data_IF_061490516099
#
_entry.id   IF_061490516099
#
_cell.length_a   1.000
_cell.length_b   1.000
_cell.length_c   1.000
_cell.angle_alpha   90.00
_cell.angle_beta   90.00
_cell.angle_gamma   90.00
#
_symmetry.space_group_name_H-M   'P 1'
#
loop_
_entity.id
_entity.type
_entity.pdbx_description
1 polymer ?
#
# COMPACT_ATOMS: atom_id res chain seq x y z
N UNK A 1 -35.33 -29.63 14.15
CA UNK A 1 -34.53 -29.13 13.11
C UNK A 1 -32.96 -29.78 13.41
N UNK A 2 -32.02 -30.19 12.76
CA UNK A 2 -30.93 -31.29 13.42
C UNK A 2 -29.98 -30.75 12.88
N UNK A 3 -28.43 -29.77 13.37
CA UNK A 3 -27.31 -30.18 12.86
C UNK A 3 -26.21 -29.25 13.72
N UNK A 4 -25.13 -29.82 14.37
CA UNK A 4 -24.50 -28.92 15.24
C UNK A 4 -23.19 -29.38 14.15
N UNK A 5 -22.44 -28.22 14.23
CA UNK A 5 -21.15 -28.70 13.39
C UNK A 5 -19.91 -28.15 13.99
N UNK A 6 -19.14 -29.05 14.72
CA UNK A 6 -18.04 -29.07 15.52
C UNK A 6 -16.81 -29.29 14.18
N UNK A 7 -15.97 -28.44 14.50
CA UNK A 7 -15.13 -29.05 14.02
C UNK A 7 -13.26 -28.61 14.71
N UNK A 8 -12.68 -29.54 15.05
CA UNK A 8 -11.73 -29.83 15.95
C UNK A 8 -10.07 -29.26 15.59
N UNK A 9 -9.54 -29.13 16.59
CA UNK A 9 -8.34 -28.31 16.87
C UNK A 9 -6.89 -29.70 16.37
N UNK A 10 -5.86 -29.49 16.26
CA UNK A 10 -4.87 -30.20 16.22
C UNK A 10 -3.58 -28.97 16.03
N UNK A 11 -3.09 -29.39 17.60
CA UNK A 11 -1.78 -28.40 17.73
C UNK A 11 -0.86 -29.90 17.38
N UNK A 12 0.22 -29.53 16.73
CA UNK A 12 1.42 -30.48 16.54
C UNK A 12 2.79 -30.14 17.47
N UNK A 13 2.65 -30.54 18.79
CA UNK A 13 4.46 -30.53 19.18
C UNK A 13 4.94 -32.02 18.71
N UNK A 14 6.23 -31.44 17.89
CA UNK A 14 7.25 -32.33 17.61
C UNK A 14 7.84 -33.16 19.05
N UNK A 15 8.00 -34.86 19.75
CA UNK A 15 9.49 -35.02 20.76
C UNK A 15 10.47 -35.45 19.99
N UNK A 16 11.37 -34.72 20.52
CA UNK A 16 12.82 -35.56 20.21
C UNK A 16 13.27 -36.75 21.18
N UNK A 17 13.36 -37.66 20.44
CA UNK A 17 13.89 -38.81 20.96
C UNK A 17 15.11 -39.21 20.99
N UNK A 18 15.55 -38.95 22.17
CA UNK A 18 17.70 -39.65 22.52
C UNK A 18 17.41 -41.11 22.41
N UNK A 19 18.12 -42.33 22.12
CA UNK A 19 18.36 -43.18 21.80
C UNK A 19 20.02 -43.06 22.69
N UNK A 20 20.38 -43.78 23.55
CA UNK A 20 21.68 -44.43 24.16
C UNK A 20 21.85 -45.99 23.32
N UNK A 21 23.07 -45.56 23.08
CA UNK A 21 24.79 -46.67 23.16
C UNK A 21 24.06 -48.07 22.84
N UNK A 22 24.62 -48.88 22.50
CA UNK A 22 26.12 -50.24 23.25
C UNK A 22 27.21 -50.02 22.66
N UNK A 23 28.42 -50.30 23.17
CA UNK A 23 30.01 -50.59 23.09
C UNK A 23 29.97 -51.78 22.95
N UNK A 24 31.07 -51.94 22.05
CA UNK A 24 32.16 -53.16 21.73
C UNK A 24 33.32 -52.76 21.14
N UNK A 25 34.23 -53.49 22.19
CA UNK A 25 35.80 -53.13 21.86
C UNK A 25 36.29 -54.36 21.02
N UNK A 26 37.46 -55.07 20.89
CA UNK A 26 38.24 -54.03 19.93
C UNK A 26 38.61 -54.78 18.76
N UNK A 27 39.38 -54.61 17.72
CA UNK A 27 40.43 -55.39 17.14
C UNK A 27 41.22 -54.77 16.17
N UNK A 28 42.59 -55.02 15.90
CA UNK A 28 43.68 -54.13 14.98
C UNK A 28 43.56 -54.50 13.60
N UNK A 29 43.48 -53.84 12.57
CA UNK A 29 44.10 -54.06 11.10
C UNK A 29 44.21 -52.90 10.34
N UNK A 30 45.52 -52.51 9.83
CA UNK A 30 45.75 -51.62 9.14
C UNK A 30 44.69 -51.34 7.58
N UNK A 31 43.80 -50.65 7.89
CA UNK A 31 43.27 -50.46 6.18
C UNK A 31 43.46 -49.33 5.82
N UNK A 32 43.68 -48.31 4.34
CA UNK A 32 43.99 -47.86 3.82
C UNK A 32 43.10 -46.43 4.03
N UNK A 33 43.85 -45.01 4.34
CA UNK A 33 42.95 -44.06 4.53
C UNK A 33 42.13 -43.40 3.11
N UNK A 34 41.04 -44.50 2.76
CA UNK A 34 40.34 -43.93 1.46
C UNK A 34 39.42 -42.60 2.25
N UNK A 35 39.74 -41.58 1.98
CA UNK A 35 39.34 -40.03 2.77
C UNK A 35 37.79 -40.13 2.02
N UNK A 36 36.76 -41.05 2.24
CA UNK A 36 35.71 -40.50 1.92
C UNK A 36 35.18 -39.13 1.79
N UNK A 37 35.48 -38.18 0.62
CA UNK A 37 35.13 -36.92 0.95
C UNK A 37 33.37 -36.90 0.85
N UNK A 38 33.16 -36.81 2.49
CA UNK A 38 31.84 -36.54 2.95
C UNK A 38 31.42 -35.11 2.40
N UNK A 39 30.66 -35.13 1.07
CA UNK A 39 30.07 -33.71 0.79
C UNK A 39 29.28 -33.44 1.50
N UNK A 40 29.25 -32.37 2.56
CA UNK A 40 28.62 -31.86 3.61
C UNK A 40 28.22 -30.70 2.53
N UNK A 41 26.79 -31.08 2.01
CA UNK A 41 26.17 -29.83 1.02
C UNK A 41 25.25 -28.90 2.62
N UNK A 42 25.59 -28.09 2.11
CA UNK A 42 25.43 -27.04 3.66
C UNK A 42 23.96 -26.89 3.31
N UNK A 43 23.13 -26.49 4.58
CA UNK A 43 21.82 -26.22 4.44
C UNK A 43 21.59 -24.75 3.73
N UNK A 44 20.96 -24.43 2.92
CA UNK A 44 20.55 -23.43 2.70
C UNK A 44 20.43 -22.26 3.54
N UNK A 45 21.23 -21.24 3.91
CA UNK A 45 20.71 -19.84 4.90
C UNK A 45 19.48 -18.99 4.15
N UNK A 46 18.77 -19.17 4.45
CA UNK A 46 17.58 -18.07 3.56
C UNK A 46 17.81 -16.79 4.58
N UNK A 47 18.40 -16.09 4.18
CA UNK A 47 18.61 -14.78 4.82
C UNK A 47 17.18 -13.94 4.27
N UNK A 48 16.34 -14.16 4.96
CA UNK A 48 14.66 -13.13 5.04
C UNK A 48 15.33 -11.62 5.61
N UNK A 49 15.62 -10.82 4.68
CA UNK A 49 16.05 -8.98 5.03
C UNK A 49 14.96 -8.40 4.88
N UNK A 50 14.79 -8.00 6.35
CA UNK A 50 13.30 -6.73 6.30
C UNK A 50 13.78 -5.72 5.24
N UNK A 51 12.61 -5.17 4.25
CA UNK A 51 13.20 -4.05 3.48
C UNK A 51 13.10 -2.87 4.84
N UNK A 52 14.37 -1.78 4.69
CA UNK A 52 14.42 -0.82 5.53
C UNK A 52 13.09 0.48 5.04
N UNK A 53 12.32 1.12 6.26
CA UNK A 53 11.28 2.12 6.51
C UNK A 53 11.41 3.32 5.13
N UNK A 54 12.68 3.74 5.38
CA UNK A 54 13.05 4.63 4.35
C UNK A 54 14.35 4.55 3.48
N UNK A 55 14.06 4.84 2.67
CA UNK A 55 15.77 4.38 1.42
C UNK A 55 16.07 6.25 0.74
N UNK A 56 17.00 6.49 1.06
CA UNK A 56 17.04 7.45 0.21
C UNK A 56 18.16 7.06 -0.89
N UNK A 57 17.89 7.60 -1.95
CA UNK A 57 18.08 7.51 -3.34
C UNK A 57 18.86 9.49 -3.90
N UNK A 58 19.59 9.02 -4.93
CA UNK A 58 20.27 10.23 -5.27
C UNK A 58 19.46 11.17 -5.80
N UNK A 59 17.99 10.98 -6.41
CA UNK A 59 16.83 11.55 -7.07
C UNK A 59 15.74 11.37 -6.19
N UNK A 60 15.61 10.54 -5.38
CA UNK A 60 14.26 10.61 -4.39
C UNK A 60 14.44 10.00 -2.91
N UNK A 61 13.02 10.22 -2.36
CA UNK A 61 13.30 9.00 -1.08
C UNK A 61 12.16 8.33 -1.10
N UNK A 62 12.66 6.52 -1.06
CA UNK A 62 11.46 5.65 -1.32
C UNK A 62 11.29 5.52 0.42
N UNK A 63 9.73 5.39 0.37
CA UNK A 63 9.29 5.04 1.97
C UNK A 63 8.28 3.92 1.59
N UNK A 64 8.96 2.81 1.99
CA UNK A 64 8.58 0.73 1.85
C UNK A 64 7.33 0.85 3.02
N UNK A 65 5.81 1.14 2.07
CA UNK A 65 4.79 0.98 3.38
C UNK A 65 4.93 -0.03 3.46
N UNK A 66 5.43 -1.44 3.39
CA UNK A 66 4.83 -2.67 3.83
C UNK A 66 5.89 -2.74 5.22
N UNK A 67 6.95 -2.12 5.59
CA UNK A 67 7.61 -1.62 6.61
C UNK A 67 7.36 -0.25 7.85
N UNK A 68 6.51 -0.15 7.30
CA UNK A 68 5.37 0.67 8.55
C UNK A 68 4.20 -0.08 9.55
N UNK A 69 4.47 0.21 10.46
CA UNK A 69 3.61 -0.77 11.00
C UNK A 69 2.05 -0.84 11.39
N UNK A 70 1.81 0.94 10.90
CA UNK A 70 0.28 1.72 10.95
C UNK A 70 0.08 1.05 9.25
N UNK A 71 0.55 0.54 8.41
CA UNK A 71 0.29 0.06 6.44
C UNK A 71 -1.07 -0.67 6.68
N UNK A 72 -1.13 -1.59 7.16
CA UNK A 72 -1.90 -2.69 7.63
C UNK A 72 -3.12 -2.16 8.16
N UNK A 73 -3.66 -1.17 8.95
CA UNK A 73 -4.62 -0.78 9.62
C UNK A 73 -5.26 0.66 8.94
N UNK A 74 -3.86 1.56 8.20
CA UNK A 74 -4.66 2.80 7.55
C UNK A 74 -5.00 2.77 6.19
N UNK A 75 -6.04 3.86 5.83
CA UNK A 75 -6.34 4.39 4.68
C UNK A 75 -4.74 4.59 4.00
N UNK A 76 -4.80 5.28 2.66
CA UNK A 76 -3.53 5.72 1.78
C UNK A 76 -3.26 7.20 1.98
N UNK A 77 -4.29 7.11 2.41
CA UNK A 77 -4.06 9.05 2.90
C UNK A 77 -3.39 9.68 3.86
N UNK A 78 -3.95 8.09 4.92
CA UNK A 78 -3.34 8.22 6.39
C UNK A 78 -1.95 8.38 5.99
N UNK A 79 -1.32 6.55 5.50
CA UNK A 79 0.13 6.35 4.68
C UNK A 79 1.22 7.45 4.47
N UNK A 80 0.04 8.12 3.53
CA UNK A 80 0.70 9.58 3.10
C UNK A 80 1.27 10.73 4.30
N UNK A 81 -0.20 10.76 5.29
CA UNK A 81 0.30 11.75 6.44
C UNK A 81 1.31 11.39 7.23
N UNK A 82 1.09 10.16 7.72
CA UNK A 82 2.62 9.75 7.87
C UNK A 82 3.88 9.62 7.08
N UNK A 83 4.15 10.22 6.22
CA UNK A 83 5.44 10.20 5.36
C UNK A 83 5.64 10.76 5.39
N UNK A 84 7.37 11.19 5.68
CA UNK A 84 7.73 12.23 6.19
C UNK A 84 7.98 13.54 4.85
N UNK A 85 7.72 14.63 4.93
CA UNK A 85 7.66 15.61 4.20
C UNK A 85 6.48 15.82 3.43
N UNK A 86 5.70 14.82 3.50
CA UNK A 86 3.92 15.06 3.25
C UNK A 86 3.40 15.93 3.85
N UNK A 87 2.54 16.97 3.22
CA UNK A 87 1.44 17.38 4.60
C UNK A 87 0.14 17.40 3.73
N UNK A 88 -0.95 17.10 4.16
CA UNK A 88 -2.14 17.37 3.69
C UNK A 88 -3.69 18.31 4.23
N UNK A 89 -3.69 19.00 3.95
CA UNK A 89 -4.59 20.15 4.50
C UNK A 89 -5.88 20.07 4.67
N UNK A 90 -6.67 20.49 5.61
CA UNK A 90 -7.80 19.92 5.24
C UNK A 90 -8.84 19.79 3.59
N UNK A 91 -8.69 20.94 3.62
CA UNK A 91 -9.56 20.37 1.70
C UNK A 91 -8.86 19.18 0.64
N UNK A 92 -8.02 18.28 1.20
CA UNK A 92 -7.02 17.32 0.92
C UNK A 92 -6.16 17.77 -0.52
N UNK A 93 -5.67 19.08 -0.13
CA UNK A 93 -4.90 19.29 -1.02
C UNK A 93 -2.99 18.91 -0.06
N UNK A 94 -2.43 17.99 -1.10
CA UNK A 94 -1.14 17.58 -0.58
C UNK A 94 -0.04 18.78 -1.23
N UNK A 95 1.20 18.50 -0.25
CA UNK A 95 2.39 18.92 -0.67
C UNK A 95 3.53 18.09 0.11
N UNK A 96 4.47 18.68 -0.73
CA UNK A 96 5.69 17.55 -0.20
C UNK A 96 6.90 19.30 -0.14
N UNK A 97 7.44 18.69 1.30
CA UNK A 97 8.27 19.66 2.13
C UNK A 97 7.99 21.64 1.47
N UNK A 98 6.92 21.42 1.72
CA UNK A 98 6.40 22.94 2.01
C UNK A 98 5.30 23.29 0.52
N UNK A 99 6.29 22.73 -0.39
CA UNK A 99 5.76 23.10 -1.85
C UNK A 99 4.24 22.78 -2.21
N UNK A 100 3.70 23.62 -2.50
CA UNK A 100 2.40 23.03 -2.72
C UNK A 100 2.13 23.05 -4.62
N UNK A 101 1.31 22.43 -5.06
CA UNK A 101 1.03 22.27 -6.41
C UNK A 101 1.76 20.79 -6.85
N UNK A 102 2.29 20.00 -5.91
CA UNK A 102 2.43 18.15 -6.40
C UNK A 102 2.13 18.15 -7.29
N UNK A 103 2.54 17.06 -7.93
CA UNK A 103 1.99 16.17 -8.85
C UNK A 103 1.99 14.72 -8.41
N UNK A 104 1.21 14.04 -8.11
CA UNK A 104 0.68 12.60 -7.76
C UNK A 104 0.50 11.94 -8.61
N UNK A 105 1.18 10.70 -8.96
CA UNK A 105 1.34 9.46 -9.53
C UNK A 105 1.05 8.17 -8.78
N UNK A 106 0.35 8.10 -9.75
CA UNK A 106 -0.35 6.64 -9.12
C UNK A 106 0.28 5.45 -10.21
N UNK A 107 1.38 4.64 -9.72
CA UNK A 107 1.69 3.45 -10.12
C UNK A 107 2.54 4.10 -11.73
N UNK A 108 2.96 5.52 -11.57
CA UNK A 108 3.66 6.06 -12.17
C UNK A 108 2.93 7.04 -13.33
N UNK A 109 1.66 6.91 -13.57
CA UNK A 109 0.59 7.67 -14.14
C UNK A 109 -0.16 8.81 -13.45
N UNK A 110 0.05 10.08 -14.53
CA UNK A 110 -0.01 11.50 -13.89
C UNK A 110 -1.69 11.03 -13.31
N UNK A 111 -2.50 11.63 -11.96
CA UNK A 111 -3.82 11.57 -11.86
C UNK A 111 -4.22 13.31 -12.03
N UNK A 112 -5.22 13.09 -12.94
CA UNK A 112 -5.93 14.11 -13.00
C UNK A 112 -7.06 14.94 -12.31
N UNK A 113 -7.27 14.09 -11.27
CA UNK A 113 -8.13 14.59 -10.23
C UNK A 113 -7.91 15.79 -9.55
N UNK A 114 -9.14 16.32 -9.01
CA UNK A 114 -9.10 17.92 -8.00
C UNK A 114 -8.43 16.31 -6.99
N UNK A 115 -8.09 18.23 -6.46
CA UNK A 115 -7.27 17.22 -4.59
C UNK A 115 -8.74 16.70 -3.83
N UNK A 116 -9.57 17.16 -3.88
CA UNK A 116 -11.21 16.32 -3.09
C UNK A 116 -11.04 15.34 -3.48
N UNK A 117 -11.38 15.09 -4.61
CA UNK A 117 -11.66 13.69 -5.69
C UNK A 117 -10.35 12.83 -5.33
N UNK A 118 -9.26 13.10 -5.69
CA UNK A 118 -7.69 12.49 -5.12
C UNK A 118 -7.77 11.79 -3.96
N UNK A 119 -7.99 13.01 -2.71
CA UNK A 119 -8.22 12.64 -1.20
C UNK A 119 -9.52 11.52 -0.62
N UNK A 120 -10.94 11.54 -1.45
CA UNK A 120 -11.26 10.43 -1.70
C UNK A 120 -10.88 9.52 -1.60
N UNK A 121 -10.66 9.13 -3.12
CA UNK A 121 -10.25 8.07 -3.49
C UNK A 121 -8.92 7.16 -3.20
N UNK A 122 -7.66 8.26 -2.37
CA UNK A 122 -6.99 7.65 -1.89
C UNK A 122 -7.51 7.10 -0.15
N UNK A 123 -8.51 7.90 0.31
CA UNK A 123 -9.38 7.02 1.96
C UNK A 123 -9.60 5.96 1.08
N UNK A 124 -10.47 5.55 -0.04
CA UNK A 124 -11.06 4.40 -0.38
C UNK A 124 -9.88 3.11 -0.61
N UNK A 125 -8.40 3.71 -0.70
CA UNK A 125 -7.70 2.79 -1.04
C UNK A 125 -7.10 2.24 0.45
N UNK A 126 -7.26 1.07 0.93
CA UNK A 126 -6.46 0.34 1.79
C UNK A 126 -4.99 0.71 1.66
N UNK A 127 -4.16 0.91 3.22
CA UNK A 127 -2.45 1.30 3.00
C UNK A 127 -1.95 -0.39 2.60
N UNK A 128 -2.65 -1.22 2.80
CA UNK A 128 -2.27 -2.41 2.61
C UNK A 128 -2.16 -2.68 1.11
N UNK A 129 -2.36 -2.30 0.22
CA UNK A 129 -2.33 -2.37 -1.16
C UNK A 129 -1.17 -1.39 -1.58
N UNK A 130 -0.53 -0.95 -0.71
CA UNK A 130 0.35 0.14 -1.04
C UNK A 130 1.63 -0.62 -1.32
N UNK A 131 2.76 -0.76 -2.07
CA UNK A 131 4.08 -1.27 -2.12
C UNK A 131 4.99 -0.18 -1.62
N UNK A 132 5.43 0.89 -1.94
CA UNK A 132 5.89 2.16 -1.54
C UNK A 132 5.71 3.24 -2.26
N UNK A 133 6.12 4.41 -1.71
CA UNK A 133 5.75 5.72 -1.53
C UNK A 133 7.41 6.48 -2.09
N UNK A 134 7.37 6.93 -2.80
CA UNK A 134 8.39 7.61 -3.95
C UNK A 134 8.10 8.76 -4.21
N UNK A 135 9.37 9.93 -3.15
CA UNK A 135 9.16 11.64 -2.94
C UNK A 135 10.05 11.62 -3.83
N UNK A 136 10.16 12.59 -5.04
CA UNK A 136 11.16 13.27 -6.21
C UNK A 136 10.84 15.17 -5.81
N UNK A 137 11.78 15.57 -5.00
CA UNK A 137 11.95 16.80 -4.78
C UNK A 137 12.27 17.34 -5.80
N UNK A 138 13.10 17.02 -7.07
CA UNK A 138 13.36 17.43 -8.15
C UNK A 138 13.30 16.80 -9.14
N UNK A 139 12.07 17.01 -9.44
CA UNK A 139 11.83 16.15 -11.15
C UNK A 139 13.03 16.59 -12.20
N UNK A 140 13.38 15.51 -12.96
CA UNK A 140 13.71 15.68 -14.33
C UNK A 140 12.92 16.23 -15.45
N UNK A 141 13.28 16.54 -16.27
CA UNK A 141 12.92 17.45 -17.85
C UNK A 141 11.52 16.06 -18.14
N UNK A 142 11.27 15.15 -17.61
CA UNK A 142 10.09 14.52 -18.39
C UNK A 142 9.16 14.64 -17.34
N UNK A 143 9.43 15.54 -16.36
CA UNK A 143 7.64 15.61 -15.72
C UNK A 143 7.66 17.18 -15.46
N UNK A 144 8.53 18.03 -16.27
CA UNK A 144 8.49 19.74 -16.09
C UNK A 144 7.48 20.73 -16.30
N UNK A 145 5.99 19.50 -16.34
CA UNK A 145 4.75 20.17 -16.70
C UNK A 145 4.47 20.48 -14.76
N UNK A 146 5.04 19.97 -14.14
CA UNK A 146 5.04 19.96 -12.53
C UNK A 146 5.50 20.85 -11.73
N UNK A 147 6.31 21.54 -12.19
CA UNK A 147 7.50 22.39 -11.22
C UNK A 147 8.08 22.31 -9.99
N UNK A 148 6.73 21.58 -9.14
CA UNK A 148 6.86 21.38 -7.80
C UNK A 148 6.72 19.67 -7.92
N UNK A 149 7.39 19.44 -6.58
CA UNK A 149 8.07 18.36 -6.26
C UNK A 149 6.66 16.97 -7.08
N UNK A 150 7.50 16.20 -6.78
CA UNK A 150 6.40 14.57 -7.06
C UNK A 150 6.07 13.45 -6.22
N UNK A 151 4.86 13.04 -6.06
CA UNK A 151 4.71 11.66 -5.23
C UNK A 151 4.27 10.76 -5.80
N UNK A 152 5.14 10.05 -6.02
CA UNK A 152 4.75 8.39 -6.51
C UNK A 152 4.03 7.28 -5.62
N UNK A 153 3.22 7.13 -5.64
CA UNK A 153 1.97 6.39 -5.15
C UNK A 153 2.37 4.84 -6.05
N UNK A 154 3.10 4.09 -5.40
CA UNK A 154 3.19 2.52 -6.04
C UNK A 154 2.57 1.58 -5.17
N UNK A 155 1.42 0.62 -6.03
CA UNK A 155 0.49 0.08 -5.51
C UNK A 155 1.00 -1.20 -5.71
N UNK A 156 0.68 -2.82 -4.73
CA UNK A 156 1.00 -3.80 -5.38
C UNK A 156 0.37 -4.26 -6.50
N UNK A 157 0.93 -5.28 -7.28
CA UNK A 157 0.50 -5.67 -8.80
C UNK A 157 -0.66 -6.27 -8.26
N UNK A 158 -1.26 -7.21 -7.18
CA UNK A 158 -1.73 -7.88 -7.07
C UNK A 158 -3.29 -7.01 -6.73
N UNK A 159 -3.41 -5.88 -6.20
CA UNK A 159 -4.52 -5.22 -6.07
C UNK A 159 -4.94 -3.73 -7.00
N UNK A 160 -4.24 -3.62 -7.93
CA UNK A 160 -4.87 -2.76 -8.41
C UNK A 160 -5.55 -2.81 -9.57
N UNK A 161 -6.75 -4.11 -9.95
CA UNK A 161 -7.46 -4.41 -10.79
C UNK A 161 -8.69 -3.94 -10.59
N UNK A 162 -9.45 -3.27 -10.68
CA UNK A 162 -11.05 -3.20 -9.83
C UNK A 162 -11.54 -1.96 -10.31
N UNK A 163 -12.77 -1.44 -9.93
CA UNK A 163 -13.69 -0.13 -9.99
C UNK A 163 -13.74 -0.38 -8.47
N UNK A 164 -13.25 1.52 -8.20
CA UNK A 164 -13.38 2.37 -6.82
C UNK A 164 -14.39 3.24 -7.32
N UNK A 165 -14.75 3.79 -6.30
CA UNK A 165 -15.82 4.49 -6.28
C UNK A 165 -16.32 5.23 -4.89
N UNK A 166 -16.94 6.24 -5.06
CA UNK A 166 -17.53 7.08 -4.08
C UNK A 166 -18.87 7.80 -4.29
N UNK A 167 -19.76 7.46 -3.55
CA UNK A 167 -21.41 8.38 -3.68
C UNK A 167 -21.12 9.32 -2.45
N UNK A 168 -21.25 10.59 -2.58
CA UNK A 168 -21.51 11.76 -1.54
C UNK A 168 -23.32 12.61 -2.05
N UNK A 169 -23.96 12.27 -0.73
CA UNK A 169 -25.41 12.69 -0.26
C UNK A 169 -25.07 13.97 0.82
N UNK A 170 -25.58 15.41 -0.06
CA UNK A 170 -25.84 15.77 1.01
C UNK A 170 -27.16 16.84 0.83
N UNK A 171 -27.66 16.72 2.20
CA UNK A 171 -29.05 17.53 2.26
C UNK A 171 -28.68 18.37 3.31
N UNK A 172 -28.95 19.57 3.12
CA UNK A 172 -29.48 21.21 3.87
C UNK A 172 -30.10 22.01 3.94
N UNK A 173 -30.82 21.99 5.34
CA UNK A 173 -32.34 22.37 5.34
C UNK A 173 -31.77 24.24 6.07
N UNK A 174 -31.95 25.05 5.65
CA UNK A 174 -31.85 26.40 5.94
C UNK A 174 -33.30 27.29 5.43
N UNK A 175 -33.30 28.19 5.46
CA UNK A 175 -34.51 28.55 4.47
C UNK A 175 -35.32 28.24 3.36
N UNK A 176 -34.04 27.51 2.70
CA UNK A 176 -34.31 27.00 1.50
C UNK A 176 -33.30 25.70 1.46
N UNK A 177 -34.15 24.96 0.74
CA UNK A 177 -33.65 23.35 1.00
C UNK A 177 -32.67 23.40 -0.07
N UNK A 178 -31.65 22.37 0.19
CA UNK A 178 -30.18 22.42 -0.65
C UNK A 178 -29.91 20.48 -1.12
N UNK A 179 -29.92 20.19 -1.76
CA UNK A 179 -29.69 18.94 -1.40
C UNK A 179 -28.62 18.59 -2.59
N UNK A 180 -27.11 18.03 -2.88
CA UNK A 180 -26.06 17.80 -3.62
C UNK A 180 -25.65 16.23 -3.71
N UNK A 181 -25.47 15.74 -4.75
CA UNK A 181 -25.44 14.24 -4.88
C UNK A 181 -23.83 14.51 -5.87
N UNK A 182 -22.73 13.70 -5.64
CA UNK A 182 -21.95 13.30 -6.82
C UNK A 182 -21.16 11.86 -6.43
N UNK A 183 -21.17 11.01 -7.59
CA UNK A 183 -20.72 9.80 -8.09
C UNK A 183 -19.42 10.48 -8.39
N UNK A 184 -18.30 9.70 -7.70
CA UNK A 184 -16.98 9.26 -8.26
C UNK A 184 -16.28 7.58 -8.50
N UNK A 185 -16.24 7.76 -9.76
CA UNK A 185 -15.72 6.10 -10.33
C UNK A 185 -14.24 5.99 -11.31
N UNK A 186 -13.42 5.30 -10.25
CA UNK A 186 -12.43 4.98 -11.01
C UNK A 186 -12.29 3.57 -11.85
N UNK A 187 -11.93 3.39 -12.71
CA UNK A 187 -11.45 1.82 -13.35
C UNK A 187 -10.43 1.96 -13.70
N UNK A 188 -9.36 0.88 -12.92
CA UNK A 188 -8.56 0.50 -13.30
C UNK A 188 -8.21 -1.14 -13.59
N UNK A 189 -7.53 -1.28 -14.85
CA UNK A 189 -7.25 -2.32 -15.82
C UNK A 189 -6.27 -2.67 -16.12
N UNK A 190 -5.21 -2.84 -16.09
CA UNK A 190 -3.80 -3.42 -16.63
C UNK A 190 -3.31 -1.93 -17.10
N UNK A 191 -3.45 -1.76 -18.19
CA UNK A 191 -2.89 -0.09 -19.24
C UNK A 191 -4.10 0.46 -19.11
N UNK A 192 -5.23 0.26 -18.55
CA UNK A 192 -6.51 1.24 -19.27
C UNK A 192 -7.22 1.99 -17.68
N UNK A 193 -6.63 3.14 -17.45
CA UNK A 193 -7.53 3.87 -15.99
C UNK A 193 -8.44 4.65 -16.76
N UNK A 194 -9.40 4.62 -16.31
CA UNK A 194 -10.61 5.66 -16.21
C UNK A 194 -11.08 6.36 -15.13
N UNK A 195 -11.47 7.41 -15.42
CA UNK A 195 -11.98 8.20 -14.24
C UNK A 195 -13.26 9.05 -14.74
N UNK A 196 -14.21 8.92 -13.79
CA UNK A 196 -15.58 9.89 -13.79
C UNK A 196 -16.31 10.22 -12.87
N UNK A 197 -16.82 11.66 -12.81
CA UNK A 197 -17.19 12.20 -11.92
C UNK A 197 -18.64 12.97 -12.41
N UNK A 198 -19.81 12.66 -11.79
CA UNK A 198 -21.22 13.16 -11.86
C UNK A 198 -21.34 14.02 -10.73
N UNK A 199 -22.35 14.93 -11.27
CA UNK A 199 -22.55 15.96 -9.65
C UNK A 199 -23.94 15.96 -10.31
N UNK A 200 -24.92 16.09 -9.34
CA UNK A 200 -26.19 16.84 -9.20
C UNK A 200 -26.65 17.98 -7.88
N UNK A 201 -26.58 18.91 -8.10
CA UNK A 201 -27.16 20.09 -7.20
C UNK A 201 -28.57 20.87 -7.61
N UNK A 202 -29.14 20.83 -6.31
CA UNK A 202 -30.81 21.42 -6.32
C UNK A 202 -30.66 22.23 -5.75
N UNK A 203 -30.78 23.37 -5.65
CA UNK A 203 -30.60 25.06 -4.77
C UNK A 203 -31.49 25.70 -5.04
N UNK A 204 -32.64 26.18 -4.07
CA UNK A 204 -33.59 27.04 -4.24
C UNK A 204 -32.88 28.23 -3.98
N UNK A 205 -32.64 29.17 -4.57
CA UNK A 205 -32.26 30.32 -4.34
C UNK A 205 -33.16 31.91 -4.15
N UNK A 206 -33.29 32.72 -3.39
CA UNK A 206 -33.86 33.87 -2.97
C UNK A 206 -34.32 34.87 -4.33
N UNK A 207 -33.14 34.20 -5.29
CA UNK A 207 -32.92 35.53 -6.43
C UNK A 207 -34.00 35.29 -7.19
N UNK A 208 -35.25 35.17 -6.90
CA UNK A 208 -36.50 35.57 -7.84
C UNK A 208 -37.89 36.07 -7.16
N UNK A 209 -37.22 38.13 -7.09
CA UNK A 209 -38.41 38.25 -6.62
C UNK A 209 -38.08 39.75 -6.36
N UNK A 210 -37.91 40.45 -7.74
CA UNK A 210 -37.47 42.23 -7.87
C UNK A 210 -38.17 42.50 -9.45
#
# INVERSE_FOLDING_TARGET
MKAIIASILILLTATISIAQTPASKPTTAKDTLKKEAKDIKLKEVFIQGKKPLIQMEIDKTIVNVGAMISSSTSNTMEVLEKTPGVTIDANGNISLNGRTGVMVLIDGKQTYMSAGDLANYLKTLPGSSLDKIELIDNPSSKYDAAGNGIINIKLKKDRTAGIIGSLATGYSQGELARSNHSLNLNYNRKKLNLFSNLGYSRDKGFAQDN
#
